data_IF_566606846458
#
_entry.id   IF_566606846458
#
_cell.length_a   1.000
_cell.length_b   1.000
_cell.length_c   1.000
_cell.angle_alpha   90.00
_cell.angle_beta   90.00
_cell.angle_gamma   90.00
#
_symmetry.space_group_name_H-M   'P 1'
#
loop_
_entity.id
_entity.type
_entity.pdbx_description
1 polymer ?
#
# COMPACT_ATOMS: atom_id res chain seq x y z
N UNK A 1 11.58 31.12 7.94
CA UNK A 1 12.09 30.00 7.83
C UNK A 1 10.53 29.09 7.39
N UNK A 2 10.15 29.25 6.20
CA UNK A 2 9.13 28.01 5.68
C UNK A 2 9.88 26.82 5.41
N UNK A 3 9.74 25.93 5.81
CA UNK A 3 10.20 24.49 5.16
C UNK A 3 8.95 23.79 4.44
N UNK A 4 8.42 24.48 3.58
CA UNK A 4 7.37 23.57 2.59
C UNK A 4 8.37 23.40 1.74
N UNK A 5 8.59 21.34 2.23
CA UNK A 5 9.43 20.40 1.16
C UNK A 5 8.39 20.12 0.14
N UNK A 6 9.34 20.07 -0.72
CA UNK A 6 9.18 20.15 -2.59
C UNK A 6 8.31 18.55 -2.31
N UNK A 7 6.95 18.17 -2.60
CA UNK A 7 6.65 16.99 -3.03
C UNK A 7 6.97 16.59 -4.59
N UNK A 8 7.79 15.62 -4.39
CA UNK A 8 8.63 14.79 -5.76
C UNK A 8 7.63 14.93 -6.59
N UNK A 9 8.07 15.15 -7.99
CA UNK A 9 6.83 14.95 -9.24
C UNK A 9 6.71 13.52 -9.09
N UNK A 10 7.36 12.12 -8.95
CA UNK A 10 6.73 11.46 -9.02
C UNK A 10 5.13 11.24 -8.12
N UNK A 11 5.48 11.69 -6.94
CA UNK A 11 4.08 11.53 -5.93
C UNK A 11 2.95 12.18 -6.42
N UNK A 12 3.01 13.39 -7.12
CA UNK A 12 2.19 14.15 -7.92
C UNK A 12 1.57 13.34 -8.84
N UNK A 13 2.22 12.64 -9.89
CA UNK A 13 2.15 11.97 -10.64
C UNK A 13 1.27 10.86 -10.50
N UNK A 14 1.93 10.16 -9.44
CA UNK A 14 0.69 9.18 -8.76
C UNK A 14 -0.32 9.27 -8.31
N UNK A 15 -0.47 10.35 -7.91
CA UNK A 15 -1.63 11.21 -6.58
C UNK A 15 -2.88 11.15 -8.35
N UNK A 16 -2.33 12.23 -8.80
CA UNK A 16 -3.09 12.76 -10.42
C UNK A 16 -3.45 10.91 -10.65
N UNK A 17 -2.76 10.17 -11.39
CA UNK A 17 -3.15 8.99 -12.15
C UNK A 17 -3.94 8.06 -11.18
N UNK A 18 -3.59 7.78 -9.77
CA UNK A 18 -5.05 7.46 -8.68
C UNK A 18 -6.14 7.99 -8.32
N UNK A 19 -6.47 9.46 -8.65
CA UNK A 19 -7.52 9.57 -8.48
C UNK A 19 -9.14 9.23 -8.47
N UNK A 20 -9.21 8.15 -8.86
CA UNK A 20 -10.32 7.72 -8.61
C UNK A 20 -10.20 6.77 -7.07
N UNK A 21 -9.27 6.25 -6.41
CA UNK A 21 -8.91 5.92 -5.27
C UNK A 21 -9.03 6.92 -4.22
N UNK A 22 -10.04 6.69 -3.29
CA UNK A 22 -10.12 7.81 -2.09
C UNK A 22 -9.59 7.30 -0.97
N UNK A 23 -8.62 7.70 0.10
CA UNK A 23 -8.34 7.33 1.09
C UNK A 23 -10.02 6.62 2.18
N UNK A 24 -10.63 6.74 1.96
CA UNK A 24 -11.72 6.16 2.57
C UNK A 24 -12.35 4.90 1.80
N UNK A 25 -12.08 4.34 0.70
CA UNK A 25 -11.97 3.21 -0.08
C UNK A 25 -11.40 2.11 0.56
N UNK A 26 -9.90 2.44 1.05
CA UNK A 26 -9.34 1.53 1.50
C UNK A 26 -9.81 1.06 2.90
N UNK A 27 -10.09 1.62 3.48
CA UNK A 27 -10.55 1.52 4.91
C UNK A 27 -11.84 0.95 5.30
N UNK A 28 -12.69 1.32 3.91
CA UNK A 28 -14.51 0.43 3.85
C UNK A 28 -14.89 -0.34 2.80
N UNK A 29 -14.92 0.02 1.32
CA UNK A 29 -15.43 -0.70 0.64
C UNK A 29 -14.56 -1.80 -0.20
N UNK A 30 -12.96 -1.95 -0.01
CA UNK A 30 -11.81 -2.50 -0.18
C UNK A 30 -11.82 -3.73 0.99
N UNK A 31 -11.89 -3.59 2.14
CA UNK A 31 -11.96 -3.73 3.44
C UNK A 31 -12.95 -5.04 3.45
N UNK A 32 -14.37 -3.97 3.16
CA UNK A 32 -15.40 -5.05 3.10
C UNK A 32 -15.31 -6.13 2.07
N UNK A 33 -15.20 -5.86 1.02
CA UNK A 33 -14.74 -6.86 -0.28
C UNK A 33 -14.11 -8.04 -0.30
N UNK A 34 -12.61 -7.94 0.50
CA UNK A 34 -11.63 -8.82 0.53
C UNK A 34 -11.65 -9.35 1.60
N UNK A 35 -13.10 -9.14 2.88
CA UNK A 35 -13.16 -9.06 4.16
C UNK A 35 -11.85 -9.23 5.36
N UNK A 36 -11.27 -8.14 4.92
CA UNK A 36 -9.77 -7.76 5.81
C UNK A 36 -10.09 -6.12 5.93
N UNK A 37 -9.82 -6.62 6.77
CA UNK A 37 -9.89 -4.73 7.37
C UNK A 37 -8.44 -4.15 7.31
N UNK A 38 -8.00 -3.17 6.52
CA UNK A 38 -7.11 -2.69 6.10
C UNK A 38 -5.88 -1.96 7.01
N UNK A 39 -4.93 -2.43 7.56
CA UNK A 39 -3.48 -2.21 8.51
C UNK A 39 -4.05 -2.59 9.74
N UNK A 40 -5.49 -3.62 9.56
CA UNK A 40 -4.93 -4.69 11.18
C UNK A 40 -3.85 -5.63 11.31
N UNK A 41 -3.80 -5.87 12.47
CA UNK A 41 -2.86 -7.11 12.86
C UNK A 41 -3.05 -8.46 12.15
N UNK A 42 -2.31 -9.32 11.52
CA UNK A 42 -1.94 -10.83 11.72
C UNK A 42 -1.07 -11.16 12.43
N UNK A 43 -1.57 -12.60 12.92
CA UNK A 43 -0.88 -13.47 13.42
C UNK A 43 0.47 -13.77 12.29
N UNK A 44 0.80 -14.02 10.75
CA UNK A 44 1.13 -14.82 10.32
C UNK A 44 0.93 -14.02 8.87
N UNK A 45 2.19 -13.86 8.00
CA UNK A 45 1.95 -14.21 6.96
C UNK A 45 1.02 -14.63 5.63
N UNK A 46 0.52 -13.83 4.85
CA UNK A 46 -0.74 -14.72 3.56
C UNK A 46 0.30 -15.51 3.06
N UNK A 47 -0.11 -16.86 3.15
CA UNK A 47 0.10 -17.85 1.88
C UNK A 47 -0.29 -17.74 0.62
N UNK A 48 -1.24 -16.64 0.32
CA UNK A 48 -1.90 -16.39 -0.84
C UNK A 48 -2.29 -15.39 -0.81
N UNK A 49 -2.34 -14.92 -1.86
CA UNK A 49 -2.75 -13.32 -2.25
C UNK A 49 -3.91 -13.37 -2.91
N UNK A 50 -5.18 -12.44 -2.38
CA UNK A 50 -6.27 -11.99 -2.98
C UNK A 50 -6.35 -10.88 -3.38
N UNK A 51 -7.34 -10.37 -4.72
CA UNK A 51 -7.11 -9.62 -4.97
C UNK A 51 -8.50 -9.44 -5.75
N UNK A 52 -8.65 -7.88 -5.93
CA UNK A 52 -10.44 -7.21 -6.44
C UNK A 52 -9.89 -5.95 -7.68
N UNK A 53 -10.80 -6.25 -8.72
CA UNK A 53 -10.86 -5.05 -9.63
C UNK A 53 -11.30 -3.76 -8.95
N UNK A 54 -11.21 -2.81 -8.63
CA UNK A 54 -11.54 -1.65 -7.97
C UNK A 54 -11.44 -0.52 -8.74
N UNK A 55 -12.71 0.10 -8.69
CA UNK A 55 -12.82 1.71 -9.35
C UNK A 55 -13.20 1.77 -10.51
N UNK A 56 -12.79 3.24 -11.56
CA UNK A 56 -13.27 3.70 -12.45
C UNK A 56 -12.74 2.92 -13.69
N UNK A 57 -11.04 2.93 -13.11
CA UNK A 57 -10.06 2.65 -14.10
C UNK A 57 -9.70 0.71 -14.05
N UNK A 58 -10.73 -0.36 -12.51
CA UNK A 58 -10.59 -1.06 -12.84
C UNK A 58 -9.57 -1.43 -12.18
N UNK A 59 -8.71 -1.12 -11.29
CA UNK A 59 -7.33 -1.20 -11.23
C UNK A 59 -7.72 -2.58 -10.25
N UNK A 60 -6.21 -3.24 -10.41
CA UNK A 60 -6.00 -4.64 -9.56
C UNK A 60 -5.47 -3.91 -7.86
N UNK A 61 -6.18 -4.33 -7.05
CA UNK A 61 -6.49 -4.44 -6.01
C UNK A 61 -6.26 -5.73 -4.82
N UNK A 62 -4.71 -5.55 -4.00
CA UNK A 62 -5.00 -6.64 -3.90
C UNK A 62 -4.13 -6.85 -2.15
N UNK A 63 -4.97 -7.74 -1.37
CA UNK A 63 -4.32 -8.22 0.04
C UNK A 63 -3.44 -8.96 0.35
N UNK A 64 -2.36 -8.07 0.84
CA UNK A 64 -0.96 -9.12 1.15
C UNK A 64 -0.96 -8.65 2.55
N UNK A 65 -0.07 -9.15 3.41
CA UNK A 65 0.65 -9.14 4.83
C UNK A 65 2.15 -8.10 4.42
N UNK A 66 1.98 -7.15 5.17
CA UNK A 66 3.53 -6.67 5.19
C UNK A 66 4.20 -7.12 6.60
N UNK A 67 5.21 -7.36 7.12
CA UNK A 67 5.86 -7.91 8.22
C UNK A 67 6.52 -6.90 8.24
N UNK A 68 7.02 -6.12 9.50
CA UNK A 68 8.58 -5.27 9.83
C UNK A 68 8.74 -6.03 11.62
N UNK A 69 9.34 -6.04 11.63
CA UNK A 69 10.10 -7.21 12.66
C UNK A 69 9.13 -8.25 13.21
N UNK A 70 8.91 -7.65 14.72
CA UNK A 70 7.65 -9.10 15.25
C UNK A 70 6.28 -8.84 14.25
N UNK A 71 5.83 -7.41 14.35
CA UNK A 71 4.94 -7.39 13.78
C UNK A 71 4.08 -7.50 12.29
N UNK A 72 3.08 -7.98 11.94
CA UNK A 72 2.48 -8.73 10.85
C UNK A 72 0.85 -7.84 10.68
N UNK A 73 0.74 -6.70 9.68
CA UNK A 73 -0.28 -5.87 8.80
C UNK A 73 -0.73 -6.40 7.51
N UNK A 74 -2.21 -6.39 7.72
CA UNK A 74 -3.08 -6.43 6.15
C UNK A 74 -2.99 -5.20 5.56
N UNK A 75 -2.36 -5.41 4.05
CA UNK A 75 -2.32 -4.16 3.51
C UNK A 75 -2.52 -4.37 2.16
N UNK A 76 -3.37 -3.07 1.37
CA UNK A 76 -4.41 -3.38 0.25
C UNK A 76 -3.12 -2.76 -0.61
N UNK A 77 -2.69 -2.83 -1.55
CA UNK A 77 -1.73 -2.76 -2.82
C UNK A 77 -2.54 -2.44 -3.96
N UNK A 78 -2.21 -1.28 -4.60
CA UNK A 78 -1.95 -1.42 -6.13
C UNK A 78 -1.02 -2.36 -6.76
N UNK A 79 -1.26 -3.28 -7.56
CA UNK A 79 -0.80 -3.66 -8.55
C UNK A 79 0.07 -2.74 -10.05
N UNK A 80 1.09 -2.47 -9.69
CA UNK A 80 1.36 -2.04 -10.69
C UNK A 80 2.71 -2.41 -11.24
N UNK A 81 2.69 -3.48 -12.50
CA UNK A 81 3.29 -4.26 -13.05
C UNK A 81 4.42 -3.14 -13.66
N UNK A 82 4.39 -1.96 -14.03
CA UNK A 82 5.15 -1.22 -14.70
C UNK A 82 6.23 -0.26 -13.77
N UNK A 83 6.03 -0.92 -12.34
CA UNK A 83 6.73 0.23 -11.31
C UNK A 83 8.05 -1.05 -11.08
N UNK A 84 9.26 -0.61 -11.47
CA UNK A 84 10.57 -1.16 -10.73
C UNK A 84 10.36 -1.23 -9.66
N UNK A 85 9.76 -0.65 -8.45
CA UNK A 85 9.94 -0.75 -6.96
C UNK A 85 8.34 -0.64 -6.09
N UNK A 86 8.58 -1.00 -5.18
CA UNK A 86 7.41 -1.04 -4.31
C UNK A 86 7.59 0.38 -3.71
N UNK A 87 6.37 1.43 -3.70
CA UNK A 87 5.96 2.63 -2.70
C UNK A 87 5.10 2.12 -1.64
N UNK A 88 5.48 2.77 -0.29
CA UNK A 88 4.63 2.48 0.96
C UNK A 88 4.20 3.72 1.62
N UNK A 89 3.08 4.33 1.73
CA UNK A 89 3.06 5.55 1.88
C UNK A 89 3.16 5.43 3.72
N UNK A 90 3.08 6.75 4.13
CA UNK A 90 3.51 7.00 5.31
C UNK A 90 2.44 6.57 6.86
N UNK A 91 1.29 6.26 5.73
CA UNK A 91 0.27 5.69 6.70
C UNK A 91 0.58 4.32 7.17
N UNK A 92 0.94 3.79 6.42
CA UNK A 92 1.19 2.58 6.85
C UNK A 92 2.53 2.31 7.74
N UNK A 93 4.02 2.98 7.11
CA UNK A 93 5.16 3.21 8.10
C UNK A 93 4.71 3.65 9.55
N UNK A 94 4.14 4.61 9.48
CA UNK A 94 3.22 5.17 11.05
C UNK A 94 2.97 3.88 11.61
N UNK A 95 2.10 3.11 11.20
CA UNK A 95 1.26 2.11 11.68
C UNK A 95 1.91 0.77 12.72
N UNK A 96 3.32 1.02 12.39
CA UNK A 96 4.44 0.29 12.32
C UNK A 96 5.46 0.71 13.51
N UNK A 97 5.04 1.82 13.90
CA UNK A 97 5.43 2.88 14.85
C UNK A 97 7.03 3.56 14.01
N UNK A 98 7.43 3.52 13.02
CA UNK A 98 8.60 4.04 12.46
C UNK A 98 8.25 5.57 11.92
N UNK A 99 9.20 5.88 12.50
CA UNK A 99 9.45 7.71 12.28
C UNK A 99 10.11 7.38 11.07
N UNK A 100 9.72 8.36 10.60
CA UNK A 100 10.07 8.54 8.32
C UNK A 100 11.28 9.88 8.65
N UNK A 101 12.04 9.78 8.88
CA UNK A 101 13.01 10.75 8.61
C UNK A 101 13.76 11.06 7.49
N UNK A 102 13.44 9.57 6.41
CA UNK A 102 13.21 10.29 4.67
C UNK A 102 12.73 8.57 4.07
N UNK A 103 12.48 9.32 2.96
CA UNK A 103 11.99 7.81 2.35
C UNK A 103 12.44 6.72 2.05
N UNK A 104 12.27 5.35 3.05
CA UNK A 104 12.26 4.00 3.07
C UNK A 104 11.75 3.27 1.42
N UNK A 105 12.53 3.29 0.80
CA UNK A 105 12.14 2.08 -0.13
C UNK A 105 12.05 0.41 0.30
N UNK A 106 11.10 0.51 0.31
CA UNK A 106 11.29 -1.08 0.99
C UNK A 106 11.04 -1.82 -0.07
N UNK A 107 12.00 -2.54 -0.52
CA UNK A 107 12.50 -3.56 -1.60
C UNK A 107 11.58 -4.44 -1.11
N UNK A 108 10.32 -5.13 -0.77
CA UNK A 108 9.72 -6.14 -1.02
C UNK A 108 10.73 -7.13 -2.37
N UNK A 109 11.51 -8.20 -1.94
CA UNK A 109 11.61 -9.37 -2.80
C UNK A 109 10.25 -9.78 -3.74
N UNK A 110 10.64 -9.41 -5.43
CA UNK A 110 9.73 -10.26 -6.10
C UNK A 110 8.93 -11.65 -5.54
N UNK A 111 7.53 -11.23 -5.98
CA UNK A 111 6.66 -12.27 -6.09
C UNK A 111 6.57 -12.98 -7.68
N UNK A 112 7.99 -13.96 -7.74
CA UNK A 112 7.03 -14.24 -9.13
C UNK A 112 6.31 -14.81 -9.25
N UNK A 113 5.23 -14.86 -9.79
CA UNK A 113 4.44 -15.93 -10.44
C UNK A 113 5.01 -16.67 -11.03
N UNK A 114 4.99 -17.72 -10.81
CA UNK A 114 5.25 -19.02 -11.35
C UNK A 114 4.09 -19.49 -11.71
#
# INVERSE_FOLDING_TARGET
>A
MSKDTKKSFPILLLDVLTSDLKPKDLHKTISEQLEVKYLSSSAQELDEIEGIMFGRASRLISLMTMKIKRDVKNVHFLIDTESSETFVCEKVLNSFNLTVVTQTTICMYNFYLT
#
